data_IF_350556072471
#
_entry.id   IF_350556072471
#
_cell.length_a   1.000
_cell.length_b   1.000
_cell.length_c   1.000
_cell.angle_alpha   90.00
_cell.angle_beta   90.00
_cell.angle_gamma   90.00
#
_symmetry.space_group_name_H-M   'P 1'
#
loop_
_entity.id
_entity.type
_entity.pdbx_description
1 polymer ?
#
# COMPACT_ATOMS: atom_id res chain seq x y z
N UNK A 1 5.04 -18.71 -36.22
CA UNK A 1 4.85 -18.09 -35.53
C UNK A 1 4.90 -18.40 -34.07
N UNK A 2 5.31 -18.34 -33.16
CA UNK A 2 5.61 -18.69 -32.08
C UNK A 2 4.45 -18.59 -30.90
N UNK A 3 4.13 -19.73 -30.48
CA UNK A 3 3.24 -19.96 -29.11
C UNK A 3 4.24 -20.22 -28.17
N UNK A 4 4.72 -19.31 -27.94
CA UNK A 4 5.00 -19.12 -26.16
C UNK A 4 3.88 -19.82 -25.69
N UNK A 5 4.40 -21.05 -24.46
CA UNK A 5 3.03 -21.93 -24.02
C UNK A 5 2.67 -21.04 -22.60
N UNK A 6 1.74 -21.08 -22.44
CA UNK A 6 0.68 -19.78 -21.92
C UNK A 6 1.23 -20.55 -20.54
N UNK A 7 2.05 -21.97 -19.74
CA UNK A 7 3.02 -21.71 -18.85
C UNK A 7 4.00 -20.98 -18.83
N UNK A 8 5.33 -20.81 -19.85
CA UNK A 8 5.94 -19.96 -20.07
C UNK A 8 5.94 -18.37 -19.81
N UNK A 9 4.49 -18.18 -20.54
CA UNK A 9 4.11 -16.94 -19.87
C UNK A 9 3.58 -16.86 -18.52
N UNK A 10 2.94 -17.63 -17.86
CA UNK A 10 2.69 -17.53 -16.68
C UNK A 10 3.79 -17.65 -15.45
N UNK A 11 4.88 -18.62 -15.95
CA UNK A 11 6.41 -18.76 -15.41
C UNK A 11 6.88 -17.24 -15.42
N UNK A 12 6.62 -16.36 -16.89
CA UNK A 12 7.31 -15.05 -16.87
C UNK A 12 7.13 -14.29 -16.16
N UNK A 13 5.47 -14.33 -15.83
CA UNK A 13 4.87 -13.06 -15.11
C UNK A 13 4.98 -13.66 -14.00
N UNK A 14 5.24 -14.93 -13.57
CA UNK A 14 5.53 -15.26 -12.04
C UNK A 14 7.35 -14.75 -11.82
N UNK A 15 8.26 -15.30 -12.65
CA UNK A 15 9.34 -14.93 -12.49
C UNK A 15 9.72 -13.09 -12.39
N UNK A 16 8.60 -12.24 -13.37
CA UNK A 16 9.25 -11.26 -13.62
C UNK A 16 8.79 -10.52 -12.39
N UNK A 17 7.77 -11.10 -11.94
CA UNK A 17 6.44 -10.46 -11.00
C UNK A 17 7.63 -10.45 -9.60
N UNK A 18 8.61 -11.67 -9.21
CA UNK A 18 9.26 -11.80 -8.41
C UNK A 18 10.40 -11.21 -8.71
N UNK A 19 11.12 -11.62 -9.82
CA UNK A 19 12.62 -10.47 -10.32
C UNK A 19 12.19 -8.95 -10.11
N UNK A 20 10.89 -8.05 -10.66
CA UNK A 20 10.55 -6.96 -10.17
C UNK A 20 10.66 -6.32 -8.49
N UNK A 21 9.95 -7.92 -8.21
CA UNK A 21 10.06 -7.46 -6.60
C UNK A 21 11.68 -7.54 -6.18
N UNK A 22 12.43 -8.17 -6.76
CA UNK A 22 14.01 -8.36 -6.39
C UNK A 22 14.70 -6.89 -6.76
N UNK A 23 14.41 -6.37 -8.38
CA UNK A 23 15.15 -5.43 -9.04
C UNK A 23 15.18 -3.96 -8.66
N UNK A 24 13.89 -3.76 -7.59
CA UNK A 24 13.21 -2.70 -6.98
C UNK A 24 13.76 -2.52 -5.99
N UNK A 25 14.67 -3.42 -5.37
CA UNK A 25 15.51 -3.37 -3.96
C UNK A 25 17.05 -2.77 -3.77
N UNK A 26 16.70 -1.87 -3.29
CA UNK A 26 18.37 -1.28 -3.87
C UNK A 26 19.21 -1.42 -3.30
N UNK A 27 20.03 -1.63 -4.28
CA UNK A 27 21.24 -3.37 -4.59
C UNK A 27 22.69 -2.66 -3.95
N UNK A 28 22.74 -2.06 -3.09
CA UNK A 28 24.21 -1.45 -2.29
C UNK A 28 24.07 -1.99 -1.05
N UNK A 29 24.46 -2.94 -0.78
CA UNK A 29 25.32 -3.23 0.55
C UNK A 29 26.00 -4.74 0.68
N UNK A 30 27.15 -4.98 -0.04
CA UNK A 30 27.95 -6.14 0.59
C UNK A 30 28.14 -6.43 1.73
N UNK A 31 27.91 -7.55 2.60
CA UNK A 31 29.11 -8.53 2.81
C UNK A 31 29.23 -9.30 4.55
N UNK A 32 28.90 -10.63 4.71
CA UNK A 32 29.01 -11.68 5.72
C UNK A 32 28.80 -11.70 6.60
N UNK A 33 27.88 -12.73 7.21
CA UNK A 33 28.64 -13.80 8.02
C UNK A 33 27.15 -15.34 8.58
N UNK A 34 27.98 -16.25 8.18
CA UNK A 34 27.57 -17.16 8.98
C UNK A 34 26.52 -17.29 10.08
N UNK A 35 25.75 -18.39 9.95
CA UNK A 35 25.40 -19.25 11.14
C UNK A 35 24.56 -20.47 10.48
N UNK A 36 24.42 -21.62 10.49
CA UNK A 36 23.72 -22.60 10.32
C UNK A 36 22.55 -22.55 11.17
N UNK A 37 21.55 -22.41 10.83
CA UNK A 37 20.21 -23.16 10.98
C UNK A 37 19.17 -24.35 10.57
N UNK A 38 19.31 -25.46 10.96
CA UNK A 38 18.43 -26.59 10.09
C UNK A 38 17.28 -26.54 10.82
N UNK A 39 15.66 -26.57 10.32
CA UNK A 39 15.13 -27.55 10.35
C UNK A 39 13.99 -27.06 9.27
N UNK A 40 13.63 -28.40 8.97
CA UNK A 40 12.27 -28.86 7.71
C UNK A 40 11.16 -27.65 8.49
N UNK A 41 10.13 -27.58 7.23
CA UNK A 41 8.50 -27.13 7.29
C UNK A 41 8.54 -27.30 6.04
N UNK A 42 7.64 -27.88 5.07
CA UNK A 42 7.40 -27.76 3.71
C UNK A 42 6.87 -26.54 3.65
N UNK A 43 6.96 -26.31 2.06
CA UNK A 43 6.57 -25.04 0.90
C UNK A 43 4.87 -25.66 1.06
N UNK A 44 3.86 -24.50 1.32
CA UNK A 44 2.56 -25.31 1.47
C UNK A 44 2.01 -25.77 0.09
N UNK A 45 1.69 -27.10 0.41
CA UNK A 45 1.67 -27.92 -0.30
C UNK A 45 0.37 -27.96 -1.35
N UNK A 46 -0.34 -27.25 -0.65
CA UNK A 46 -1.32 -26.67 -1.72
C UNK A 46 -1.30 -26.18 -2.88
N UNK A 47 -0.01 -24.78 -2.56
CA UNK A 47 0.12 -23.72 -3.97
C UNK A 47 0.92 -24.58 -4.72
N UNK A 48 2.08 -25.63 -4.36
CA UNK A 48 2.88 -26.34 -5.18
C UNK A 48 1.76 -27.17 -5.91
N UNK A 49 0.64 -27.91 -5.77
CA UNK A 49 0.31 -28.53 -5.72
C UNK A 49 -1.12 -27.57 -7.04
N UNK A 50 -1.50 -26.21 -6.47
CA UNK A 50 -2.12 -25.34 -7.58
C UNK A 50 -1.10 -25.64 -8.78
N UNK A 51 -0.04 -24.85 -8.50
CA UNK A 51 0.13 -24.87 -9.65
C UNK A 51 1.23 -25.70 -10.35
N UNK A 52 1.06 -27.31 -9.82
CA UNK A 52 1.25 -28.92 -10.88
C UNK A 52 0.13 -28.66 -11.30
N UNK A 53 -1.43 -28.68 -10.81
CA UNK A 53 -2.27 -28.66 -10.96
C UNK A 53 -2.76 -28.04 -12.54
N UNK A 54 -2.49 -26.49 -12.29
CA UNK A 54 -2.51 -26.05 -13.57
C UNK A 54 -1.87 -26.22 -14.80
N UNK A 55 -0.10 -27.00 -14.62
CA UNK A 55 0.47 -27.71 -15.08
C UNK A 55 0.29 -28.72 -16.01
N UNK A 56 -0.53 -29.76 -15.13
CA UNK A 56 -1.47 -30.92 -15.42
C UNK A 56 -2.02 -31.08 -16.59
N UNK A 57 -3.27 -30.23 -16.24
CA UNK A 57 -4.18 -29.49 -16.89
C UNK A 57 -4.07 -29.03 -18.17
N UNK A 58 -3.12 -28.32 -18.17
CA UNK A 58 -2.10 -27.66 -19.44
C UNK A 58 -1.31 -29.17 -20.00
N UNK A 59 -0.78 -29.76 -19.93
CA UNK A 59 -0.46 -31.41 -20.31
C UNK A 59 -1.65 -31.84 -20.87
N UNK A 60 -2.54 -32.16 -20.41
CA UNK A 60 -3.57 -32.67 -20.35
C UNK A 60 -4.36 -32.56 -21.65
N UNK A 61 -4.51 -31.13 -22.00
CA UNK A 61 -5.06 -30.68 -23.00
C UNK A 61 -4.18 -30.33 -24.40
N UNK A 62 -2.66 -30.52 -23.86
CA UNK A 62 -1.51 -30.67 -24.92
C UNK A 62 -1.78 -31.84 -25.82
N UNK A 63 -1.85 -32.92 -25.02
CA UNK A 63 -1.61 -33.92 -25.10
C UNK A 63 -3.26 -34.65 -26.19
N UNK A 64 -4.04 -34.03 -26.09
CA UNK A 64 -5.66 -33.97 -26.32
C UNK A 64 -5.19 -33.12 -28.11
N UNK A 65 -4.47 -32.48 -27.81
CA UNK A 65 -4.46 -31.30 -29.56
C UNK A 65 -3.00 -32.21 -29.98
N UNK A 66 -2.39 -33.01 -29.69
CA UNK A 66 -0.99 -33.91 -30.11
C UNK A 66 -0.11 -32.90 -30.07
N UNK A 67 0.32 -32.28 -29.86
CA UNK A 67 1.19 -31.37 -29.08
C UNK A 67 2.00 -32.05 -28.52
N UNK A 68 3.89 -31.76 -28.66
CA UNK A 68 4.78 -32.42 -28.34
C UNK A 68 5.29 -31.86 -26.93
N UNK A 69 4.89 -32.23 -26.01
CA UNK A 69 5.24 -31.72 -24.30
C UNK A 69 6.51 -30.81 -24.32
N UNK A 70 6.01 -29.62 -24.02
CA UNK A 70 7.23 -28.40 -23.24
C UNK A 70 7.90 -29.50 -21.74
N UNK A 71 9.20 -28.93 -22.21
CA UNK A 71 10.12 -29.58 -20.96
C UNK A 71 9.52 -29.93 -19.44
N UNK A 72 9.63 -31.40 -19.02
CA UNK A 72 9.37 -31.51 -17.97
C UNK A 72 10.32 -30.74 -16.81
N UNK A 73 9.37 -30.07 -16.02
CA UNK A 73 10.16 -29.27 -14.86
C UNK A 73 9.25 -31.02 -13.74
N UNK A 74 10.51 -32.02 -13.31
CA UNK A 74 10.89 -32.81 -12.24
C UNK A 74 10.26 -31.90 -11.14
N UNK A 75 9.21 -32.67 -10.09
CA UNK A 75 8.92 -32.24 -8.52
C UNK A 75 10.19 -31.75 -7.93
N UNK A 76 11.31 -32.59 -8.03
CA UNK A 76 12.69 -32.23 -7.68
C UNK A 76 13.11 -30.96 -7.99
N UNK A 77 13.06 -30.46 -9.66
CA UNK A 77 13.82 -29.54 -10.00
C UNK A 77 12.75 -28.02 -9.28
N UNK A 78 11.39 -28.10 -9.44
CA UNK A 78 10.76 -27.70 -8.94
C UNK A 78 10.82 -27.23 -7.28
N UNK A 79 11.04 -27.98 -6.21
CA UNK A 79 11.33 -28.41 -4.79
C UNK A 79 12.72 -27.37 -4.64
N UNK A 80 13.45 -27.82 -5.44
CA UNK A 80 15.01 -27.58 -5.55
C UNK A 80 14.52 -25.46 -5.77
N UNK A 81 14.39 -25.73 -6.73
CA UNK A 81 14.15 -24.22 -7.50
C UNK A 81 13.35 -23.16 -6.13
N UNK A 82 12.37 -23.92 -5.53
CA UNK A 82 11.93 -23.46 -4.06
C UNK A 82 12.71 -22.70 -2.42
N UNK A 83 12.74 -23.98 -2.75
CA UNK A 83 14.04 -24.07 -1.70
C UNK A 83 14.96 -22.96 -1.89
N UNK A 84 15.56 -22.88 -2.49
CA UNK A 84 16.78 -22.03 -3.42
C UNK A 84 16.24 -20.20 -2.83
N UNK A 85 14.99 -19.98 -3.32
CA UNK A 85 14.31 -18.97 -3.09
C UNK A 85 14.02 -18.79 -2.25
N UNK A 86 13.48 -19.45 -0.66
CA UNK A 86 13.03 -19.61 0.42
C UNK A 86 14.57 -19.03 1.18
N UNK A 87 15.74 -19.34 0.44
CA UNK A 87 16.49 -19.10 1.43
C UNK A 87 17.38 -17.96 1.41
N UNK A 88 17.03 -17.21 -0.23
CA UNK A 88 17.40 -16.09 -0.91
C UNK A 88 16.38 -14.74 -0.18
N UNK A 89 14.92 -15.24 0.24
CA UNK A 89 14.27 -15.13 0.80
C UNK A 89 14.65 -14.22 2.53
N UNK A 90 15.25 -15.12 3.49
CA UNK A 90 15.50 -15.54 4.41
C UNK A 90 16.98 -14.99 4.82
N UNK A 91 17.75 -14.46 4.22
CA UNK A 91 18.83 -13.96 4.02
C UNK A 91 18.49 -12.74 3.54
N UNK A 92 17.54 -12.14 2.74
CA UNK A 92 17.44 -10.78 2.98
C UNK A 92 16.42 -9.99 4.08
N UNK A 93 15.86 -10.98 4.31
CA UNK A 93 15.32 -10.90 5.86
C UNK A 93 15.61 -10.12 6.99
N UNK A 94 17.35 -11.18 7.00
CA UNK A 94 18.08 -11.29 8.11
C UNK A 94 18.85 -10.15 7.70
N UNK A 95 18.96 -9.74 6.66
CA UNK A 95 20.15 -8.48 6.13
C UNK A 95 19.59 -7.18 6.16
N UNK A 96 18.27 -6.95 6.23
CA UNK A 96 17.80 -5.44 6.29
C UNK A 96 17.57 -5.03 7.98
N UNK A 97 17.85 -6.28 9.10
CA UNK A 97 17.37 -5.96 9.95
C UNK A 97 16.65 -5.70 10.73
N UNK A 98 15.20 -5.75 10.00
CA UNK A 98 14.18 -5.39 10.19
C UNK A 98 13.33 -6.41 11.36
N UNK A 99 13.11 -6.24 12.14
CA UNK A 99 12.61 -6.55 13.09
C UNK A 99 11.01 -6.48 12.73
N UNK A 100 10.53 -7.41 13.07
CA UNK A 100 9.08 -7.17 12.91
C UNK A 100 8.19 -7.08 14.13
N UNK A 101 7.68 -6.07 13.91
CA UNK A 101 7.33 -4.77 15.33
C UNK A 101 5.96 -5.14 15.51
N UNK A 102 5.50 -5.97 16.18
CA UNK A 102 4.23 -6.46 16.79
C UNK A 102 3.44 -5.81 16.49
N UNK A 103 3.84 -3.96 16.93
CA UNK A 103 2.91 -2.91 16.45
C UNK A 103 2.41 -2.31 15.55
N UNK A 104 3.34 -2.63 14.09
CA UNK A 104 2.66 -2.24 13.25
C UNK A 104 1.40 -2.87 12.84
N UNK A 105 0.48 -1.59 11.95
CA UNK A 105 -0.55 -1.55 11.27
C UNK A 105 -1.11 -3.07 10.65
N UNK A 106 0.19 -3.83 10.23
CA UNK A 106 -0.37 -5.60 9.60
C UNK A 106 -0.25 -6.09 10.32
N UNK A 107 -0.06 -6.16 11.89
CA UNK A 107 -0.26 -7.50 12.35
C UNK A 107 -1.03 -7.46 13.40
N UNK A 108 -1.97 -6.48 13.93
CA UNK A 108 -2.92 -5.98 14.20
C UNK A 108 -4.27 -6.70 13.94
N UNK A 109 -4.41 -7.70 14.62
CA UNK A 109 -5.55 -8.48 14.96
C UNK A 109 -7.26 -8.24 15.06
N UNK A 110 -7.08 -6.71 15.38
CA UNK A 110 -8.19 -6.06 15.68
C UNK A 110 -7.89 -4.63 14.93
N UNK A 111 -9.23 -4.48 14.15
CA UNK A 111 -9.04 -2.83 13.52
C UNK A 111 -10.46 -2.49 13.54
N UNK A 112 -10.48 -1.31 12.94
CA UNK A 112 -11.31 0.12 13.70
C UNK A 112 -12.67 -0.58 12.86
N UNK A 113 -12.98 -1.16 12.49
CA UNK A 113 -14.22 -0.71 11.54
C UNK A 113 -14.71 -2.31 10.87
N UNK A 114 -14.22 -3.53 11.44
CA UNK A 114 -14.55 -4.71 11.01
C UNK A 114 -15.67 -5.51 11.54
N UNK A 115 -15.54 -5.43 12.78
CA UNK A 115 -16.88 -5.51 14.34
C UNK A 115 -18.14 -4.63 13.96
N UNK A 116 -18.05 -3.96 13.21
CA UNK A 116 -18.87 -2.91 12.90
C UNK A 116 -19.92 -3.08 11.52
N UNK A 117 -19.50 -3.74 10.66
CA UNK A 117 -19.33 -4.44 8.92
C UNK A 117 -18.79 -2.75 8.48
N UNK A 118 -18.49 -2.02 8.83
CA UNK A 118 -17.88 -0.68 8.08
C UNK A 118 -16.60 -1.01 7.15
N UNK A 119 -15.77 -2.09 7.16
CA UNK A 119 -14.78 -1.94 6.67
C UNK A 119 -14.55 -1.95 5.25
N UNK A 120 -15.79 -1.91 4.42
CA UNK A 120 -15.75 -1.81 2.99
C UNK A 120 -16.80 -0.94 2.90
N UNK A 121 -17.02 -0.11 3.86
CA UNK A 121 -18.08 1.02 3.36
C UNK A 121 -17.43 2.22 3.27
N UNK A 122 -17.59 3.01 2.03
CA UNK A 122 -16.52 4.18 1.44
C UNK A 122 -16.97 5.28 2.59
N UNK A 123 -18.27 5.93 3.12
CA UNK A 123 -17.79 6.98 3.50
C UNK A 123 -17.38 6.77 5.12
N UNK A 124 -17.38 5.81 6.00
CA UNK A 124 -16.68 5.89 6.99
C UNK A 124 -15.07 6.22 6.58
N UNK A 125 -14.52 5.34 5.10
CA UNK A 125 -12.75 5.00 5.18
C UNK A 125 -12.87 7.16 4.77
N UNK A 126 -13.65 7.38 4.17
CA UNK A 126 -13.41 8.74 3.75
C UNK A 126 -13.40 10.01 4.56
N UNK A 127 -14.54 9.98 5.58
CA UNK A 127 -14.68 10.29 7.03
C UNK A 127 -12.96 9.95 7.88
N UNK A 128 -12.98 9.46 7.50
CA UNK A 128 -11.35 8.85 8.52
C UNK A 128 -10.20 9.43 7.82
N UNK A 129 -10.01 9.08 6.35
CA UNK A 129 -8.95 9.74 6.31
C UNK A 129 -8.52 11.68 5.99
N UNK A 130 -10.40 11.74 6.59
CA UNK A 130 -9.95 13.48 6.46
C UNK A 130 -10.05 14.00 7.59
N UNK A 131 -10.27 13.29 8.73
CA UNK A 131 -10.39 13.33 9.91
C UNK A 131 -8.52 13.32 9.90
N UNK A 132 -7.87 12.68 9.87
CA UNK A 132 -6.28 12.45 9.62
C UNK A 132 -5.63 13.96 8.74
N UNK A 133 -6.05 13.63 7.79
CA UNK A 133 -5.38 15.37 7.13
C UNK A 133 -5.94 16.44 7.70
N UNK A 134 -6.61 16.60 8.55
CA UNK A 134 -7.05 17.99 9.05
C UNK A 134 -6.29 18.47 10.38
N UNK A 135 -5.08 19.00 10.62
CA UNK A 135 -4.09 18.83 11.37
C UNK A 135 -5.02 19.31 12.62
N UNK A 136 -5.66 20.27 12.98
CA UNK A 136 -6.48 20.76 13.94
C UNK A 136 -7.24 19.95 14.67
N UNK A 137 -7.53 18.71 14.09
CA UNK A 137 -8.23 17.85 14.66
C UNK A 137 -7.47 17.20 16.16
N UNK A 138 -8.74 16.87 16.72
CA UNK A 138 -8.29 15.93 18.50
C UNK A 138 -7.06 14.75 17.99
N UNK A 139 -6.58 14.50 17.35
CA UNK A 139 -5.97 13.21 16.90
C UNK A 139 -4.90 13.35 17.20
N UNK A 140 -3.90 14.55 17.20
CA UNK A 140 -2.67 15.29 17.97
C UNK A 140 -1.44 14.76 16.80
N UNK A 141 -1.97 14.36 16.06
CA UNK A 141 -0.45 13.99 15.09
C UNK A 141 0.09 15.19 14.49
N UNK A 142 -0.89 16.52 14.37
CA UNK A 142 -0.38 17.79 13.40
C UNK A 142 -0.49 17.62 12.43
N UNK A 143 0.56 18.34 11.25
CA UNK A 143 0.55 17.81 10.05
C UNK A 143 1.17 16.58 9.49
N UNK A 144 1.65 15.76 10.14
CA UNK A 144 1.99 14.29 9.75
C UNK A 144 1.58 13.58 9.05
N UNK A 145 0.04 13.66 8.95
CA UNK A 145 -0.76 12.22 8.42
C UNK A 145 -1.47 12.53 6.67
N UNK A 146 -1.46 14.33 6.85
CA UNK A 146 -1.01 14.91 5.43
C UNK A 146 0.06 14.97 4.33
N UNK A 147 1.01 15.55 5.26
CA UNK A 147 2.58 15.05 5.05
C UNK A 147 2.85 13.23 4.40
N UNK A 148 2.61 12.83 4.92
CA UNK A 148 2.37 11.32 4.61
C UNK A 148 1.54 11.28 3.70
N UNK A 149 0.34 11.58 3.58
CA UNK A 149 -0.62 11.35 2.36
C UNK A 149 -0.50 12.04 1.10
N UNK A 150 0.69 13.17 0.99
CA UNK A 150 1.14 13.40 0.08
C UNK A 150 2.68 12.75 -0.22
N UNK A 151 3.24 12.14 0.87
CA UNK A 151 4.42 11.52 0.29
C UNK A 151 3.59 10.34 -0.82
N UNK A 152 2.80 9.59 -0.48
CA UNK A 152 1.62 8.59 -1.29
C UNK A 152 1.05 9.21 -2.23
N UNK A 153 0.99 10.46 -2.92
CA UNK A 153 0.23 10.87 -3.47
C UNK A 153 1.40 11.16 -4.52
N UNK A 154 2.85 11.60 -4.52
CA UNK A 154 3.57 11.91 -5.25
C UNK A 154 4.57 10.61 -5.64
N UNK A 155 4.56 9.59 -4.12
CA UNK A 155 5.14 8.38 -5.40
C UNK A 155 4.11 7.56 -6.12
N UNK A 156 2.88 7.92 -5.81
CA UNK A 156 2.29 7.26 -7.17
C UNK A 156 2.76 8.08 -8.77
N UNK A 157 2.05 6.65 -9.43
CA UNK A 157 2.13 6.98 -11.33
C UNK A 157 2.43 8.35 -11.83
N UNK A 158 1.21 8.88 -10.85
CA UNK A 158 0.41 10.15 -11.42
C UNK A 158 1.03 11.79 -11.54
N UNK A 159 2.32 11.67 -11.56
CA UNK A 159 3.39 12.43 -11.25
C UNK A 159 2.61 13.81 -10.74
N UNK A 160 2.29 13.97 -9.23
CA UNK A 160 2.17 15.14 -8.72
C UNK A 160 2.91 15.56 -7.72
N UNK A 161 3.55 17.24 -8.46
CA UNK A 161 4.90 17.36 -8.14
C UNK A 161 4.49 18.11 -7.05
N UNK A 162 4.52 17.93 -5.78
CA UNK A 162 4.49 18.33 -4.62
C UNK A 162 6.14 18.50 -4.25
N UNK A 163 6.77 19.41 -3.33
CA UNK A 163 7.82 19.68 -2.69
C UNK A 163 7.81 19.12 -1.03
N UNK A 164 8.12 18.12 -1.70
CA UNK A 164 8.47 16.96 -0.55
C UNK A 164 9.54 17.50 0.61
N UNK A 165 10.37 18.20 0.17
CA UNK A 165 11.38 18.84 0.58
C UNK A 165 11.32 19.88 2.29
N UNK A 166 10.12 20.69 1.77
CA UNK A 166 9.31 21.39 2.67
C UNK A 166 8.23 21.22 3.22
N UNK A 167 7.95 20.15 3.88
CA UNK A 167 6.51 19.33 4.37
C UNK A 167 6.60 20.48 5.77
N UNK A 168 7.98 20.72 6.27
CA UNK A 168 7.51 21.30 8.16
C UNK A 168 6.72 22.71 7.57
N UNK A 169 6.45 23.21 5.91
CA UNK A 169 5.99 24.51 5.94
C UNK A 169 4.79 23.95 5.37
N UNK A 170 4.20 22.92 5.72
CA UNK A 170 2.26 22.52 5.51
C UNK A 170 1.93 23.50 6.58
N UNK A 171 0.41 23.91 5.67
CA UNK A 171 -0.41 24.83 6.86
C UNK A 171 -1.51 24.58 5.74
N UNK A 172 -2.61 23.71 6.16
CA UNK A 172 -4.01 23.71 5.77
C UNK A 172 -4.91 24.77 6.31
N UNK A 173 -5.61 25.36 5.39
CA UNK A 173 -6.57 26.21 5.94
C UNK A 173 -8.09 25.81 6.33
N UNK A 174 -8.73 24.43 5.78
CA UNK A 174 -9.80 23.79 6.02
C UNK A 174 -9.49 21.63 5.06
N UNK A 175 -10.06 21.44 6.45
CA UNK A 175 -10.57 20.51 5.86
C UNK A 175 -12.32 19.85 5.78
N UNK A 176 -13.04 20.03 4.95
CA UNK A 176 -14.09 19.66 4.59
C UNK A 176 -14.32 18.71 4.03
N UNK A 177 -15.47 17.24 4.89
CA UNK A 177 -16.05 16.04 4.42
C UNK A 177 -17.29 16.39 3.58
N UNK A 178 -17.72 15.49 3.09
CA UNK A 178 -19.21 15.90 2.20
C UNK A 178 -19.72 16.47 2.22
N UNK A 179 -18.55 17.38 1.10
CA UNK A 179 -18.43 18.64 0.75
C UNK A 179 -19.81 19.13 -0.09
N UNK A 180 -21.28 19.15 0.25
CA UNK A 180 -22.24 19.56 -0.88
C UNK A 180 -22.36 21.01 -2.14
N UNK A 181 -22.14 20.37 -3.30
CA UNK A 181 -22.07 21.39 -4.20
C UNK A 181 -23.40 21.24 -5.45
N UNK A 182 -23.67 22.08 -6.12
CA UNK A 182 -24.91 22.11 -6.43
C UNK A 182 -24.04 22.30 -8.69
N UNK A 183 -24.11 21.68 -8.61
CA UNK A 183 -24.21 21.13 -10.82
C UNK A 183 -24.82 20.91 -11.46
N UNK A 184 -25.51 21.72 -12.28
CA UNK A 184 -26.69 21.45 -13.14
C UNK A 184 -27.76 21.33 -12.24
N UNK A 185 -28.46 22.42 -11.50
CA UNK A 185 -29.56 22.26 -10.32
C UNK A 185 -29.21 21.15 -10.02
N UNK A 186 -28.32 19.96 -9.70
CA UNK A 186 -28.29 18.54 -9.38
C UNK A 186 -27.77 19.27 -7.99
N UNK A 187 -28.00 18.30 -6.59
CA UNK A 187 -27.16 18.68 -5.59
C UNK A 187 -26.05 17.19 -5.44
N UNK A 188 -24.77 17.38 -5.20
CA UNK A 188 -23.52 16.65 -5.31
C UNK A 188 -22.57 16.79 -4.04
N UNK A 189 -21.75 15.78 -4.14
CA UNK A 189 -21.20 15.47 -2.64
C UNK A 189 -20.01 15.12 -2.99
N UNK A 190 -19.05 15.95 -2.72
CA UNK A 190 -17.59 15.58 -2.90
C UNK A 190 -17.34 15.19 -1.38
N UNK A 191 -16.06 13.88 -1.29
CA UNK A 191 -16.21 13.00 -0.01
C UNK A 191 -15.00 14.09 0.59
N UNK A 192 -13.99 14.84 0.42
CA UNK A 192 -13.21 15.42 0.78
C UNK A 192 -12.72 16.33 0.18
N UNK A 193 -13.07 18.02 0.58
CA UNK A 193 -12.20 18.78 0.18
C UNK A 193 -11.05 19.46 1.23
N UNK A 194 -10.19 19.78 0.49
CA UNK A 194 -8.87 20.63 1.52
C UNK A 194 -8.47 21.82 0.60
N UNK A 195 -8.05 22.75 1.71
CA UNK A 195 -7.62 23.82 1.01
C UNK A 195 -6.10 24.20 1.81
N UNK A 196 -5.52 24.32 1.60
CA UNK A 196 -3.80 24.76 2.04
C UNK A 196 -3.32 26.19 1.90
N UNK A 197 -3.05 26.24 2.67
CA UNK A 197 -2.30 27.97 2.64
C UNK A 197 -0.97 27.72 2.18
N UNK A 198 -0.01 26.94 2.67
CA UNK A 198 1.34 26.24 2.07
C UNK A 198 1.32 24.86 1.91
N UNK A 199 2.10 24.16 1.00
CA UNK A 199 1.60 25.37 -0.70
C UNK A 199 0.39 25.98 -0.29
N UNK A 200 0.04 27.11 -1.75
CA UNK A 200 -1.04 27.17 -1.69
C UNK A 200 -1.62 26.68 -3.23
N UNK A 201 -2.42 25.25 -2.95
CA UNK A 201 -3.43 24.72 -3.15
C UNK A 201 -4.97 24.33 -2.89
N UNK A 202 -5.73 23.60 -3.58
CA UNK A 202 -6.78 23.00 -3.20
C UNK A 202 -6.73 21.57 -3.39
N UNK A 203 -7.34 20.46 -2.72
CA UNK A 203 -6.95 19.36 -3.03
C UNK A 203 -8.73 18.76 -2.94
N UNK A 204 -9.03 18.09 -3.97
CA UNK A 204 -10.37 17.28 -3.94
C UNK A 204 -9.88 15.72 -4.01
N UNK A 205 -10.65 14.95 -3.15
CA UNK A 205 -10.67 13.40 -3.15
C UNK A 205 -12.19 12.71 -3.11
N UNK A 206 -12.01 12.32 -4.31
CA UNK A 206 -13.10 11.42 -4.46
C UNK A 206 -12.70 10.34 -4.21
N UNK A 207 -13.52 8.97 -3.21
CA UNK A 207 -13.46 8.03 -2.23
C UNK A 207 -14.22 6.76 -2.97
N UNK A 208 -13.23 5.86 -3.52
CA UNK A 208 -14.16 4.72 -4.00
C UNK A 208 -13.27 3.32 -3.18
N UNK A 209 -14.12 2.77 -2.94
CA UNK A 209 -13.64 1.01 -2.38
C UNK A 209 -14.70 -0.19 -2.73
N UNK A 210 -15.79 0.24 -3.12
CA UNK A 210 -16.66 -0.81 -4.24
C UNK A 210 -17.45 -0.42 -4.77
N UNK A 211 -17.46 -0.23 -6.22
CA UNK A 211 -17.99 -0.03 -7.23
C UNK A 211 -17.06 0.32 -8.59
N UNK A 212 -18.11 0.80 -9.81
CA UNK A 212 -17.26 1.91 -10.85
C UNK A 212 -18.19 3.19 -10.47
N UNK A 213 -16.89 4.08 -10.99
CA UNK A 213 -17.62 5.59 -11.02
C UNK A 213 -19.06 5.51 -11.95
N UNK A 214 -19.61 6.43 -11.32
CA UNK A 214 -20.88 6.75 -11.61
C UNK A 214 -20.58 7.69 -12.98
N UNK A 215 -21.38 7.50 -13.90
CA UNK A 215 -21.75 8.29 -15.19
C UNK A 215 -21.03 9.86 -15.39
N UNK A 216 -20.20 10.60 -15.81
CA UNK A 216 -19.74 11.83 -15.78
C UNK A 216 -19.49 12.96 -14.60
N UNK A 217 -19.37 11.95 -13.31
CA UNK A 217 -19.14 12.45 -11.83
C UNK A 217 -17.91 13.22 -11.68
N UNK A 218 -16.88 12.51 -12.35
CA UNK A 218 -15.31 13.17 -11.75
C UNK A 218 -15.47 14.65 -13.01
N UNK A 219 -15.95 14.54 -14.26
CA UNK A 219 -15.85 15.60 -15.00
C UNK A 219 -16.31 16.76 -14.85
N UNK A 220 -18.18 16.50 -13.89
CA UNK A 220 -19.15 17.53 -13.54
C UNK A 220 -17.78 18.07 -12.35
N UNK A 221 -17.15 17.07 -11.71
CA UNK A 221 -16.54 17.84 -10.52
C UNK A 221 -15.37 19.14 -10.87
N UNK A 222 -14.52 18.44 -11.98
CA UNK A 222 -13.97 19.18 -12.23
C UNK A 222 -14.52 20.36 -12.94
N UNK A 223 -15.48 20.76 -13.37
CA UNK A 223 -15.66 21.67 -14.50
C UNK A 223 -16.44 22.58 -13.21
N UNK A 224 -16.74 22.18 -11.97
CA UNK A 224 -17.27 22.95 -11.33
C UNK A 224 -16.19 23.57 -10.43
N UNK A 225 -15.13 23.23 -9.81
CA UNK A 225 -13.53 23.29 -9.67
C UNK A 225 -13.23 24.03 -10.08
N UNK A 226 -13.10 23.85 -11.20
CA UNK A 226 -12.06 24.64 -12.28
C UNK A 226 -10.61 24.50 -11.57
N UNK A 227 -9.59 23.46 -11.48
CA UNK A 227 -8.60 23.56 -11.18
C UNK A 227 -7.34 24.74 -11.77
N UNK A 228 -6.54 25.30 -10.66
CA UNK A 228 -5.50 26.09 -11.08
C UNK A 228 -4.25 25.06 -11.23
N UNK A 229 -3.43 25.49 -11.56
CA UNK A 229 -2.08 24.48 -11.76
C UNK A 229 -1.59 24.21 -10.74
N UNK A 230 -1.61 24.35 -9.42
CA UNK A 230 -1.34 23.93 -8.56
C UNK A 230 -2.60 22.93 -7.74
N UNK A 231 -3.70 22.92 -8.07
CA UNK A 231 -4.90 21.97 -8.11
C UNK A 231 -4.70 21.06 -7.91
N UNK A 232 -5.36 19.67 -6.92
CA UNK A 232 -4.97 18.50 -7.21
C UNK A 232 -6.31 17.59 -7.05
N UNK A 233 -6.57 16.87 -7.84
CA UNK A 233 -8.07 16.17 -7.85
C UNK A 233 -7.59 14.84 -7.55
N UNK A 234 -7.58 13.93 -6.67
CA UNK A 234 -7.79 12.85 -6.67
C UNK A 234 -8.86 11.68 -6.41
N UNK A 235 -8.54 10.99 -7.40
CA UNK A 235 -9.34 9.81 -7.40
C UNK A 235 -8.39 8.18 -6.76
N UNK A 236 -9.30 8.21 -5.66
CA UNK A 236 -9.00 7.20 -4.33
C UNK A 236 -9.56 5.95 -4.61
N UNK A 237 -8.72 4.77 -4.94
CA UNK A 237 -9.92 2.95 -5.62
C UNK A 237 -9.12 2.41 -5.46
N UNK A 238 -9.32 1.24 -5.53
CA UNK A 238 -8.30 0.01 -4.58
C UNK A 238 -7.89 -0.76 -6.19
N UNK A 239 -8.47 -0.08 -7.60
CA UNK A 239 -8.27 -0.97 -8.29
C UNK A 239 -7.78 0.06 -9.79
N UNK A 240 -7.17 -0.04 -10.61
CA UNK A 240 -6.52 0.87 -12.00
C UNK A 240 -7.47 0.65 -12.39
N UNK A 241 -7.93 2.50 -12.54
CA UNK A 241 -8.84 2.75 -13.41
C UNK A 241 -8.28 3.93 -14.66
N UNK A 242 -8.43 3.59 -16.07
CA UNK A 242 -8.30 5.17 -16.47
C UNK A 242 -8.84 5.94 -16.81
N UNK A 243 -8.37 7.66 -15.90
CA UNK A 243 -9.25 8.46 -15.66
C UNK A 243 -9.05 9.64 -16.87
N UNK A 244 -9.98 10.30 -16.82
CA UNK A 244 -10.26 11.70 -17.71
C UNK A 244 -9.44 12.66 -16.60
N UNK A 245 -8.17 13.55 -17.56
CA UNK A 245 -7.52 14.94 -16.64
C UNK A 245 -8.48 15.92 -16.22
N UNK A 246 -8.24 16.37 -15.16
CA UNK A 246 -7.66 16.35 -14.77
C UNK A 246 -7.14 15.45 -12.95
N UNK A 247 -7.96 14.54 -13.13
CA UNK A 247 -7.54 13.18 -11.82
C UNK A 247 -6.62 12.70 -12.01
N UNK A 248 -5.83 12.42 -10.73
CA UNK A 248 -4.92 11.80 -10.66
C UNK A 248 -5.47 10.77 -10.14
N UNK A 249 -5.36 9.29 -10.15
CA UNK A 249 -4.91 8.27 -9.49
C UNK A 249 -4.19 7.86 -8.41
N UNK A 250 -4.83 7.45 -6.96
CA UNK A 250 -4.16 7.08 -6.14
C UNK A 250 -4.98 5.87 -5.56
N UNK A 251 -3.90 5.15 -5.27
CA UNK A 251 -4.34 3.59 -4.64
C UNK A 251 -4.28 3.71 -3.04
N UNK A 252 -5.53 2.93 -2.76
CA UNK A 252 -5.83 2.52 -1.54
C UNK A 252 -4.32 1.90 -0.66
N UNK A 253 -3.85 1.32 -1.25
CA UNK A 253 -2.88 0.67 -0.77
C UNK A 253 -1.24 1.56 -0.37
N UNK A 254 -1.44 2.57 -1.45
CA UNK A 254 -0.44 3.36 -1.64
C UNK A 254 -0.74 4.13 -0.33
N UNK A 255 -1.85 4.69 0.11
CA UNK A 255 -2.32 5.22 1.68
C UNK A 255 -1.96 4.66 2.72
N UNK A 256 -2.14 3.11 2.57
CA UNK A 256 -1.98 2.31 3.67
C UNK A 256 -0.69 2.00 4.56
N UNK A 257 0.22 2.37 3.01
CA UNK A 257 1.46 2.21 3.29
C UNK A 257 2.26 2.80 3.61
N UNK A 258 1.82 4.21 3.49
CA UNK A 258 2.19 5.27 3.59
C UNK A 258 1.73 5.76 5.54
N UNK A 259 0.64 5.53 5.76
CA UNK A 259 0.19 5.55 7.27
C UNK A 259 1.10 4.71 7.81
N UNK A 260 1.04 2.96 7.58
CA UNK A 260 1.79 2.41 8.16
C UNK A 260 3.56 2.86 8.39
N UNK A 261 4.13 3.49 7.44
CA UNK A 261 5.39 4.25 7.33
C UNK A 261 4.98 5.58 8.80
N UNK A 262 4.14 6.18 8.48
CA UNK A 262 3.95 7.11 9.60
C UNK A 262 3.39 6.53 11.32
N UNK A 263 2.92 5.39 11.17
CA UNK A 263 2.94 4.54 12.41
C UNK A 263 4.15 4.30 12.92
N UNK A 264 5.27 3.65 12.13
CA UNK A 264 6.35 3.08 12.27
C UNK A 264 7.92 4.43 12.90
N UNK A 265 6.73 5.36 11.94
CA UNK A 265 8.16 7.10 12.53
C UNK A 265 7.50 7.58 13.88
N UNK A 266 6.28 7.52 14.15
CA UNK A 266 6.00 7.95 15.44
C UNK A 266 5.95 7.14 16.24
N UNK A 267 6.72 5.94 16.35
CA UNK A 267 7.51 4.91 17.28
C UNK A 267 8.60 5.32 17.84
N UNK A 268 9.77 5.42 16.46
CA UNK A 268 10.76 5.69 16.91
C UNK A 268 11.39 7.19 17.91
N UNK A 269 10.30 7.85 18.01
CA UNK A 269 10.21 9.45 18.54
C UNK A 269 9.89 9.36 20.05
N UNK A 270 8.92 7.97 20.74
CA UNK A 270 9.00 7.89 21.93
C UNK A 270 10.04 8.59 23.10
N UNK A 271 10.55 9.28 22.89
CA UNK A 271 11.01 10.34 23.69
C UNK A 271 10.66 11.09 24.46
N UNK A 272 9.22 11.56 25.95
CA UNK A 272 8.84 12.30 26.05
C UNK A 272 7.82 13.04 25.60
N UNK A 273 7.19 12.76 24.30
CA UNK A 273 5.84 13.24 23.56
C UNK A 273 4.56 12.27 23.53
N UNK A 274 4.23 11.14 24.22
CA UNK A 274 3.71 10.42 24.46
C UNK A 274 2.20 10.67 25.70
N UNK A 275 1.99 11.38 26.18
CA UNK A 275 1.05 11.89 26.96
C UNK A 275 -0.66 12.60 25.65
N UNK A 276 -0.28 13.12 25.17
CA UNK A 276 -1.21 13.83 24.30
C UNK A 276 -1.74 13.14 22.87
N UNK A 277 -1.28 12.02 21.95
CA UNK A 277 -1.32 11.96 21.34
C UNK A 277 -1.18 10.29 21.64
N UNK A 278 -1.40 9.79 22.24
CA UNK A 278 -1.85 8.52 22.52
C UNK A 278 -3.42 7.98 21.55
N UNK A 279 -4.03 8.21 21.60
CA UNK A 279 -5.33 7.68 21.27
C UNK A 279 -5.60 8.02 19.70
N UNK A 280 -5.08 9.27 19.33
CA UNK A 280 -4.78 9.50 17.47
C UNK A 280 -4.42 8.51 17.18
N UNK A 281 -2.88 8.34 17.73
CA UNK A 281 -2.18 7.23 16.96
C UNK A 281 -2.34 5.84 17.17
N UNK A 282 -3.45 5.50 18.52
CA UNK A 282 -3.68 4.55 18.45
C UNK A 282 -5.05 4.50 17.17
N UNK A 283 -5.92 4.94 17.83
CA UNK A 283 -7.02 5.14 16.12
C UNK A 283 -6.22 5.04 14.57
N UNK A 284 -5.22 5.47 14.63
CA UNK A 284 -4.77 5.46 13.13
C UNK A 284 -4.41 4.30 12.72
N UNK A 285 -3.44 3.46 13.86
CA UNK A 285 -2.74 2.25 13.84
C UNK A 285 -4.01 1.37 13.31
N UNK A 286 -5.27 1.36 14.19
CA UNK A 286 -6.77 0.90 14.19
C UNK A 286 -7.17 0.40 12.31
N UNK A 287 -7.17 1.63 12.36
CA UNK A 287 -8.07 2.27 11.24
C UNK A 287 -7.04 2.08 9.31
N UNK A 288 -5.94 1.86 10.11
CA UNK A 288 -4.84 1.43 8.76
C UNK A 288 -4.86 -0.05 8.71
N UNK A 289 -4.75 -1.18 9.84
CA UNK A 289 -5.25 -2.08 9.91
C UNK A 289 -6.46 -2.60 8.97
N UNK A 290 -7.42 -2.02 9.33
CA UNK A 290 -8.83 -2.13 8.39
C UNK A 290 -8.16 -2.11 6.68
N UNK A 291 -7.47 -1.03 6.38
CA UNK A 291 -7.29 -0.76 5.36
C UNK A 291 -6.82 -1.36 4.41
N UNK A 292 -5.56 -1.92 5.40
CA UNK A 292 -4.91 -3.37 4.67
C UNK A 292 -5.62 -4.61 4.72
N UNK A 293 -6.37 -4.62 5.76
CA UNK A 293 -6.94 -6.13 5.11
C UNK A 293 -8.16 -6.54 4.76
N UNK A 294 -8.75 -5.04 4.64
CA UNK A 294 -10.27 -5.22 4.24
C UNK A 294 -10.46 -4.47 2.64
N UNK A 295 -9.55 -3.54 2.87
CA UNK A 295 -9.60 -2.45 1.53
C UNK A 295 -8.82 -2.89 0.24
N UNK A 296 -7.23 -3.20 1.23
CA UNK A 296 -6.08 -3.87 0.15
C UNK A 296 -6.00 -5.64 -0.11
N UNK A 297 -6.92 -6.24 0.59
CA UNK A 297 -7.33 -7.65 0.85
C UNK A 297 -5.81 -8.22 1.26
N UNK A 298 -4.79 -7.38 1.87
CA UNK A 298 -3.43 -7.76 2.23
C UNK A 298 -4.08 -9.10 3.96
N UNK A 299 -3.75 -10.08 3.65
CA UNK A 299 -3.96 -10.82 5.34
C UNK A 299 -3.68 -10.66 6.11
N UNK A 300 -3.92 -10.97 7.05
CA UNK A 300 -3.17 -10.25 8.54
C UNK A 300 -2.00 -11.61 8.66
N UNK A 301 -0.71 -11.46 9.07
CA UNK A 301 0.20 -12.14 9.01
C UNK A 301 0.22 -12.60 10.86
N UNK A 302 0.30 -13.73 10.79
CA UNK A 302 0.73 -14.12 12.21
C UNK A 302 2.25 -14.12 12.49
N UNK A 303 2.96 -12.98 13.49
CA UNK A 303 3.91 -13.50 13.91
C UNK A 303 4.24 -14.86 14.75
N UNK A 304 3.29 -14.87 14.95
CA UNK A 304 3.51 -16.19 16.49
C UNK A 304 3.50 -17.79 15.51
N UNK A 305 3.33 -17.93 14.11
CA UNK A 305 3.66 -18.92 13.37
C UNK A 305 5.02 -18.87 12.82
N UNK A 306 5.64 -20.06 13.46
CA UNK A 306 7.39 -20.61 12.29
C UNK A 306 6.77 -20.52 11.40
N UNK A 307 5.47 -20.76 10.80
CA UNK A 307 5.23 -21.83 9.67
C UNK A 307 4.41 -19.98 8.47
N UNK A 308 4.83 -19.18 8.69
CA UNK A 308 4.37 -18.13 7.51
C UNK A 308 4.64 -18.51 6.34
N UNK A 309 3.44 -18.57 5.14
CA UNK A 309 3.50 -19.09 3.85
C UNK A 309 5.03 -17.89 3.45
N UNK A 310 5.66 -18.51 2.44
CA UNK A 310 6.76 -17.76 1.57
C UNK A 310 6.06 -17.08 0.71
N UNK A 311 4.88 -16.74 0.31
CA UNK A 311 4.24 -15.62 -0.39
C UNK A 311 3.22 -14.17 0.53
N UNK A 312 3.74 -14.97 1.87
CA UNK A 312 3.49 -13.90 3.09
C UNK A 312 4.77 -13.11 3.73
N UNK A 313 5.55 -13.97 3.36
CA UNK A 313 7.03 -13.08 3.37
C UNK A 313 6.99 -12.17 2.42
N UNK A 314 7.31 -12.83 1.52
CA UNK A 314 7.43 -12.12 0.06
C UNK A 314 6.42 -10.25 0.09
N UNK A 315 5.13 -10.28 0.21
CA UNK A 315 4.23 -9.93 -0.26
C UNK A 315 4.55 -8.56 1.34
N UNK A 316 4.85 -9.38 2.44
CA UNK A 316 5.40 -8.71 3.76
C UNK A 316 6.91 -8.06 3.02
N UNK A 317 7.62 -8.16 2.76
CA UNK A 317 8.88 -7.97 2.27
C UNK A 317 8.76 -6.51 1.19
N UNK A 318 7.54 -6.92 0.14
CA UNK A 318 7.89 -5.65 -0.44
C UNK A 318 6.87 -4.55 0.27
N UNK A 319 5.86 -4.54 1.12
CA UNK A 319 5.02 -3.75 1.86
C UNK A 319 5.82 -3.12 2.98
N UNK A 320 7.30 -3.63 3.49
CA UNK A 320 8.55 -2.86 4.30
C UNK A 320 9.47 -2.21 3.36
N UNK A 321 9.67 -2.46 1.79
CA UNK A 321 10.34 -1.91 1.24
C UNK A 321 9.98 -0.63 0.64
N UNK A 322 8.57 -0.74 0.54
CA UNK A 322 7.48 0.56 -0.05
C UNK A 322 7.37 1.61 1.25
N UNK A 323 7.12 0.86 2.82
CA UNK A 323 7.53 1.72 3.69
C UNK A 323 8.65 2.69 4.33
N UNK A 324 9.65 2.08 4.11
CA UNK A 324 11.14 2.50 3.62
C UNK A 324 11.56 3.35 2.87
N UNK A 325 10.75 3.08 1.54
CA UNK A 325 10.76 4.28 0.70
C UNK A 325 10.23 5.72 0.68
N UNK A 326 8.75 5.55 1.53
CA UNK A 326 7.97 6.60 1.78
C UNK A 326 8.97 7.21 3.44
N UNK A 327 9.64 6.59 4.14
CA UNK A 327 10.80 6.90 5.51
C UNK A 327 11.83 7.62 4.44
N UNK A 328 12.41 7.29 3.59
CA UNK A 328 13.48 7.80 2.99
C UNK A 328 13.40 9.25 2.54
N UNK A 329 11.75 9.28 1.72
CA UNK A 329 11.69 10.17 0.47
C UNK A 329 10.89 11.27 1.82
N UNK A 330 10.48 10.80 3.16
CA UNK A 330 10.19 11.89 3.82
C UNK A 330 11.36 12.48 4.54
N UNK A 331 11.79 13.12 4.45
CA UNK A 331 13.27 13.73 4.47
C UNK A 331 13.10 14.82 6.01
N UNK A 332 11.78 14.65 7.00
CA UNK A 332 11.27 15.64 7.88
C UNK A 332 12.25 15.41 9.51
N UNK A 333 13.25 14.43 9.16
CA UNK A 333 13.92 14.36 10.27
C UNK A 333 14.78 15.58 10.88
N UNK A 334 15.21 16.20 9.68
CA UNK A 334 16.10 17.52 10.17
C UNK A 334 15.11 18.79 10.95
N UNK A 335 13.68 18.14 10.64
CA UNK A 335 12.94 19.29 11.39
C UNK A 335 11.34 18.78 12.40
N UNK A 336 11.84 17.44 12.40
CA UNK A 336 10.62 16.64 13.22
C UNK A 336 10.16 17.94 14.79
N UNK A 337 11.50 18.32 15.23
CA UNK A 337 11.60 19.28 17.01
C UNK A 337 10.56 20.59 16.86
N UNK A 338 10.00 21.01 15.62
CA UNK A 338 9.63 21.97 14.97
C UNK A 338 8.19 21.91 14.70
N UNK A 339 7.60 20.94 14.50
CA UNK A 339 6.15 20.51 13.98
C UNK A 339 5.30 19.74 15.26
N UNK A 340 5.72 19.58 15.92
CA UNK A 340 4.21 19.38 17.33
C UNK A 340 4.63 20.49 18.61
N UNK A 341 4.40 21.40 18.64
CA UNK A 341 4.61 22.36 19.34
C UNK A 341 2.48 22.90 19.75
#
# INVERSE_FOLDING_TARGET
MNAESNFQQAYRRLRDELLGAIENTPTDLFATHDSTIKNDHDFPLEFAKEIALIYESEQAEKIEKGKVLAKEYTDEKLKSLLETFKKQYHALIEETKFKLDPDDPLFCKVDAFSHIEWGLQEVPHTKMLAFFLDPEREHGLGNLPIGFFLVAASLSESEIEIDLENYHQISVCKVETEKWIRINGKNRRIDIYIEMIKPKCRILIEGKIKGKQGDDQLSNYAEWFKPEENDILIYLTPSEEELEDPWHLLDWKNVASSFCALANYCKLDQTEKEKNSLDGFQLLRLWTSTLLHHVCKIPTVDCSLEDNSLIELVKYNSHIIKVKEILEEYKGEQYADQQIA
#
